data_IF_508378452355
#
_entry.id   IF_508378452355
#
_cell.length_a   1.000
_cell.length_b   1.000
_cell.length_c   1.000
_cell.angle_alpha   90.00
_cell.angle_beta   90.00
_cell.angle_gamma   90.00
#
_symmetry.space_group_name_H-M   'P 1'
#
loop_
_entity.id
_entity.type
_entity.pdbx_description
1 polymer ?
#
# COMPACT_ATOMS: atom_id res chain seq x y z
N UNK A 1 -7.78 -46.02 -47.38
CA UNK A 1 -7.20 -44.77 -47.01
C UNK A 1 -7.93 -43.94 -46.04
N UNK A 2 -9.08 -44.46 -45.84
CA UNK A 2 -10.57 -44.05 -45.10
C UNK A 2 -9.80 -44.25 -44.05
N UNK A 3 -9.94 -45.79 -43.49
CA UNK A 3 -9.15 -45.90 -42.11
C UNK A 3 -8.06 -44.99 -41.40
N UNK A 4 -7.11 -44.59 -42.03
CA UNK A 4 -6.34 -43.82 -41.36
C UNK A 4 -6.65 -42.28 -41.26
N UNK A 5 -7.43 -41.47 -41.69
CA UNK A 5 -8.32 -40.06 -41.88
C UNK A 5 -8.91 -40.25 -40.39
N UNK A 6 -9.95 -41.49 -40.20
CA UNK A 6 -10.23 -41.34 -39.09
C UNK A 6 -9.88 -41.24 -37.96
N UNK A 7 -8.49 -41.96 -37.70
CA UNK A 7 -7.86 -41.70 -36.69
C UNK A 7 -7.45 -40.27 -36.25
N UNK A 8 -6.81 -39.80 -37.58
CA UNK A 8 -6.34 -38.40 -36.92
C UNK A 8 -7.21 -37.75 -37.05
N UNK A 9 -8.24 -37.41 -37.54
CA UNK A 9 -9.93 -36.56 -37.35
C UNK A 9 -10.29 -37.01 -35.35
N UNK A 10 -10.06 -38.38 -34.99
CA UNK A 10 -10.54 -38.51 -33.78
C UNK A 10 -9.25 -37.57 -32.79
N UNK A 11 -8.01 -38.10 -32.80
CA UNK A 11 -6.99 -37.55 -32.05
C UNK A 11 -7.32 -35.88 -32.27
N UNK A 12 -7.46 -35.24 -33.24
CA UNK A 12 -7.35 -33.74 -33.02
C UNK A 12 -8.64 -32.98 -32.74
N UNK A 13 -9.79 -34.31 -32.40
CA UNK A 13 -10.93 -33.41 -31.84
C UNK A 13 -10.67 -33.96 -29.94
N UNK A 14 -10.17 -34.82 -29.84
CA UNK A 14 -9.54 -34.86 -28.34
C UNK A 14 -8.53 -34.35 -27.99
N UNK A 15 -7.58 -33.42 -28.58
CA UNK A 15 -6.52 -32.27 -28.58
C UNK A 15 -7.39 -31.06 -28.15
N UNK A 16 -8.46 -30.61 -28.97
CA UNK A 16 -9.71 -29.53 -28.80
C UNK A 16 -10.05 -29.47 -27.59
N UNK A 17 -10.44 -30.81 -27.43
CA UNK A 17 -11.55 -31.05 -25.66
C UNK A 17 -9.94 -30.93 -24.58
N UNK A 18 -9.16 -30.73 -24.74
CA UNK A 18 -8.03 -30.96 -23.68
C UNK A 18 -7.40 -29.44 -23.17
N UNK A 19 -7.75 -28.42 -24.40
CA UNK A 19 -7.38 -27.15 -24.01
C UNK A 19 -8.20 -26.63 -22.85
N UNK A 20 -7.93 -26.19 -21.38
CA UNK A 20 -8.56 -25.43 -20.61
C UNK A 20 -9.25 -24.26 -20.96
N UNK A 21 -10.39 -24.50 -21.07
CA UNK A 21 -11.18 -22.69 -21.67
C UNK A 21 -10.70 -21.61 -20.76
N UNK A 22 -9.56 -21.01 -21.27
CA UNK A 22 -8.95 -19.78 -20.48
C UNK A 22 -10.39 -18.99 -20.44
N UNK A 23 -11.40 -19.29 -19.16
CA UNK A 23 -11.80 -17.99 -19.40
C UNK A 23 -11.47 -16.79 -19.21
N UNK A 24 -11.02 -15.97 -19.68
CA UNK A 24 -10.88 -14.45 -19.54
C UNK A 24 -11.78 -14.07 -18.85
N UNK A 25 -11.90 -13.48 -17.50
CA UNK A 25 -13.26 -13.14 -16.87
C UNK A 25 -13.13 -11.26 -17.59
N UNK A 26 -14.16 -10.90 -18.01
CA UNK A 26 -14.16 -9.28 -19.01
C UNK A 26 -14.06 -8.24 -17.68
N UNK A 27 -12.98 -8.04 -17.91
CA UNK A 27 -12.44 -6.96 -16.78
C UNK A 27 -13.83 -6.03 -16.85
N UNK A 28 -14.81 -5.96 -16.26
CA UNK A 28 -15.82 -5.18 -15.80
C UNK A 28 -14.99 -3.76 -15.39
N UNK A 29 -15.42 -2.54 -15.72
CA UNK A 29 -15.27 -1.22 -15.18
C UNK A 29 -16.49 -0.12 -14.76
N UNK A 30 -16.28 -0.31 -13.48
CA UNK A 30 -17.51 0.86 -13.20
C UNK A 30 -16.94 2.28 -12.51
N UNK A 31 -17.84 2.99 -13.06
CA UNK A 31 -17.74 4.96 -12.66
C UNK A 31 -17.77 5.11 -11.63
N UNK A 32 -18.23 5.22 -10.06
CA UNK A 32 -18.75 5.78 -8.91
C UNK A 32 -18.52 7.49 -8.89
N UNK A 33 -19.33 7.75 -8.25
CA UNK A 33 -19.80 8.90 -7.91
C UNK A 33 -19.96 9.63 -6.40
N UNK A 34 -19.89 8.91 -5.25
CA UNK A 34 -20.13 9.31 -4.29
C UNK A 34 -20.23 7.63 -3.66
N UNK A 35 -19.91 7.81 -2.11
CA UNK A 35 -20.14 6.83 -1.31
C UNK A 35 -20.32 5.46 -1.37
N UNK A 36 -21.84 5.55 -1.88
CA UNK A 36 -22.86 4.67 -1.57
C UNK A 36 -22.57 3.63 -3.23
N UNK A 37 -22.41 3.88 -3.91
CA UNK A 37 -21.81 3.67 -5.07
C UNK A 37 -20.60 3.14 -5.10
N UNK A 38 -19.47 4.13 -4.48
CA UNK A 38 -18.58 3.23 -4.40
C UNK A 38 -18.79 1.70 -3.58
N UNK A 39 -19.08 1.89 -2.01
CA UNK A 39 -19.57 0.83 -1.31
C UNK A 39 -19.94 -0.56 -2.36
N UNK A 40 -21.47 -0.02 -2.91
CA UNK A 40 -21.44 -1.21 -4.06
C UNK A 40 -20.65 -2.08 -4.91
N UNK A 41 -19.45 -1.02 -5.26
CA UNK A 41 -18.98 -1.20 -6.63
C UNK A 41 -17.82 -2.28 -6.22
N UNK A 42 -17.68 -2.00 -4.51
CA UNK A 42 -16.99 -2.94 -3.77
C UNK A 42 -17.04 -3.91 -3.70
N UNK A 43 -18.24 -4.17 -3.24
CA UNK A 43 -19.22 -5.62 -2.57
C UNK A 43 -19.39 -6.45 -3.75
N UNK A 44 -19.31 -5.61 -5.54
CA UNK A 44 -19.90 -6.97 -6.86
C UNK A 44 -18.76 -7.19 -7.02
N UNK A 45 -18.29 -8.44 -6.64
CA UNK A 45 -17.55 -9.65 -7.46
C UNK A 45 -17.09 -9.12 -9.03
N UNK A 46 -17.85 -8.88 -9.63
CA UNK A 46 -17.97 -8.71 -11.12
C UNK A 46 -17.13 -7.24 -11.85
N UNK A 47 -16.67 -6.95 -10.68
CA UNK A 47 -16.33 -5.40 -10.87
C UNK A 47 -14.80 -5.51 -10.61
N UNK A 48 -13.91 -5.08 -11.61
CA UNK A 48 -12.38 -5.88 -11.46
C UNK A 48 -11.48 -4.20 -11.36
N UNK A 49 -12.18 -3.16 -12.02
CA UNK A 49 -11.96 -1.82 -11.76
C UNK A 49 -13.09 -0.90 -11.72
N UNK A 50 -13.01 0.15 -10.53
CA UNK A 50 -13.69 1.56 -10.28
C UNK A 50 -13.11 2.40 -10.34
N UNK A 51 -13.79 3.30 -11.21
CA UNK A 51 -13.21 4.78 -11.33
C UNK A 51 -13.62 5.59 -10.69
N UNK A 52 -13.67 6.80 -9.94
CA UNK A 52 -13.63 8.13 -9.33
C UNK A 52 -14.41 8.54 -10.54
N UNK A 53 -15.60 9.18 -10.63
CA UNK A 53 -16.48 10.25 -11.75
C UNK A 53 -15.87 11.36 -11.11
N UNK A 54 -15.83 11.63 -10.04
CA UNK A 54 -15.57 13.08 -9.63
C UNK A 54 -15.02 12.96 -8.09
N UNK A 55 -14.50 14.38 -7.08
CA UNK A 55 -14.19 13.81 -5.80
C UNK A 55 -15.84 13.38 -4.94
N UNK A 56 -15.06 12.20 -4.34
CA UNK A 56 -16.45 11.91 -2.94
C UNK A 56 -15.59 11.94 -1.95
N UNK A 57 -16.61 12.71 -1.23
CA UNK A 57 -16.88 11.89 0.59
C UNK A 57 -17.01 11.18 0.94
N UNK A 58 -16.64 10.77 2.10
CA UNK A 58 -16.70 9.72 2.75
C UNK A 58 -16.62 10.14 4.03
N UNK A 59 -18.01 9.17 5.10
CA UNK A 59 -18.36 9.19 6.72
C UNK A 59 -17.58 8.08 7.50
N UNK A 60 -16.95 7.39 6.64
CA UNK A 60 -16.74 6.69 7.35
C UNK A 60 -15.45 5.64 6.41
N UNK A 61 -14.75 4.95 7.03
CA UNK A 61 -12.95 3.92 6.43
C UNK A 61 -13.75 3.22 5.33
N UNK A 62 -13.23 3.46 4.28
CA UNK A 62 -13.56 2.47 2.37
C UNK A 62 -13.08 1.25 2.58
N UNK A 63 -13.44 0.31 3.15
CA UNK A 63 -12.58 -1.09 3.04
C UNK A 63 -12.74 -1.96 1.73
N UNK A 64 -11.52 -2.05 1.40
CA UNK A 64 -11.21 -3.03 0.13
C UNK A 64 -10.73 -4.48 0.41
N UNK A 65 -12.04 -5.37 0.22
CA UNK A 65 -11.86 -6.58 1.11
C UNK A 65 -11.38 -7.87 -0.09
N UNK A 66 -11.76 -7.39 -1.38
CA UNK A 66 -11.54 -8.18 -2.48
C UNK A 66 -10.38 -7.68 -3.35
N UNK A 67 -10.11 -8.07 -4.82
CA UNK A 67 -8.91 -7.80 -5.71
C UNK A 67 -9.79 -7.08 -6.52
N UNK A 68 -9.43 -5.88 -6.84
CA UNK A 68 -9.85 -4.78 -7.35
C UNK A 68 -8.50 -3.38 -8.00
N UNK A 69 -9.05 -3.16 -9.15
CA UNK A 69 -8.09 -1.57 -8.88
C UNK A 69 -8.95 -0.48 -8.64
N UNK A 70 -8.70 0.54 -7.96
CA UNK A 70 -9.40 2.08 -8.01
C UNK A 70 -8.43 2.73 -8.42
N UNK A 71 -9.20 3.30 -9.15
CA UNK A 71 -8.91 4.67 -10.29
C UNK A 71 -9.25 5.91 -9.66
N UNK A 72 -8.63 6.79 -9.35
CA UNK A 72 -9.26 7.80 -8.88
C UNK A 72 -9.25 9.06 -9.76
N UNK A 73 -8.93 8.61 -11.38
CA UNK A 73 -8.67 9.75 -12.27
C UNK A 73 -8.72 10.85 -11.50
N UNK A 74 -7.29 11.26 -10.94
CA UNK A 74 -6.87 12.34 -10.19
C UNK A 74 -8.19 13.15 -9.66
N UNK A 75 -9.24 12.76 -9.05
CA UNK A 75 -10.20 12.80 -7.85
C UNK A 75 -9.77 12.56 -6.86
N UNK A 76 -10.06 13.21 -5.72
CA UNK A 76 -10.16 13.03 -4.08
C UNK A 76 -11.01 12.14 -3.60
N UNK A 77 -10.81 10.99 -2.74
CA UNK A 77 -11.62 10.85 -1.60
C UNK A 77 -11.09 11.70 -0.39
N UNK A 78 -12.13 12.12 0.10
CA UNK A 78 -11.73 12.70 1.49
C UNK A 78 -13.01 12.06 2.49
N UNK A 79 -12.01 12.19 3.55
CA UNK A 79 -13.16 11.33 4.75
C UNK A 79 -13.39 13.21 5.61
N UNK A 80 -14.73 13.12 5.57
CA UNK A 80 -15.59 14.02 6.28
C UNK A 80 -16.31 13.53 7.56
N UNK A 81 -16.27 12.81 8.02
CA UNK A 81 -16.88 11.92 9.27
C UNK A 81 -16.38 12.87 10.36
N UNK A 82 -17.16 12.25 11.54
CA UNK A 82 -16.47 12.34 12.90
C UNK A 82 -15.46 11.53 13.20
N UNK A 83 -14.45 12.48 13.95
CA UNK A 83 -13.29 11.33 14.58
C UNK A 83 -14.57 11.12 15.98
N UNK A 84 -15.14 9.66 15.85
CA UNK A 84 -15.87 9.17 16.75
C UNK A 84 -15.35 8.64 17.88
N UNK A 85 -16.35 8.94 18.93
CA UNK A 85 -16.05 8.63 20.11
C UNK A 85 -16.30 6.78 20.84
N UNK A 86 -16.43 5.96 19.43
CA UNK A 86 -16.19 4.96 19.50
C UNK A 86 -14.86 4.53 19.96
N UNK A 87 -14.49 3.73 20.83
CA UNK A 87 -14.26 2.52 21.04
C UNK A 87 -12.63 3.11 21.70
N UNK A 88 -12.33 4.09 21.90
CA UNK A 88 -11.07 4.39 22.34
C UNK A 88 -11.37 5.46 23.83
N UNK A 89 -10.99 4.81 25.33
CA UNK A 89 -10.80 5.71 26.19
C UNK A 89 -9.53 6.69 25.98
N UNK A 90 -9.21 7.34 24.50
CA UNK A 90 -8.26 7.67 24.49
C UNK A 90 -8.69 8.31 22.98
N UNK A 91 -9.28 9.29 23.51
CA UNK A 91 -9.62 10.41 21.75
C UNK A 91 -8.71 11.11 21.42
N UNK A 92 -7.80 11.06 21.09
CA UNK A 92 -6.27 10.95 20.38
C UNK A 92 -6.87 10.88 18.86
N UNK A 93 -6.08 11.91 18.15
CA UNK A 93 -6.08 11.63 16.78
C UNK A 93 -5.57 10.45 16.12
N UNK A 94 -5.20 9.85 17.16
CA UNK A 94 -4.92 8.44 17.00
C UNK A 94 -5.76 7.30 16.98
N UNK A 95 -7.06 7.52 16.85
CA UNK A 95 -8.24 6.66 16.83
C UNK A 95 -8.00 5.65 15.71
N UNK A 96 -7.53 5.62 14.91
CA UNK A 96 -7.56 4.73 13.39
C UNK A 96 -8.65 4.89 12.60
N UNK A 97 -8.94 6.00 12.50
CA UNK A 97 -9.88 6.65 10.65
C UNK A 97 -8.52 6.85 9.49
N UNK A 98 -8.80 5.73 8.31
CA UNK A 98 -8.13 5.65 7.59
C UNK A 98 -9.04 6.25 6.21
N UNK A 99 -9.10 7.22 5.50
CA UNK A 99 -9.41 7.02 4.19
C UNK A 99 -9.95 5.96 3.61
N UNK A 100 -9.20 4.85 3.19
CA UNK A 100 -8.73 3.97 2.76
C UNK A 100 -7.96 2.46 3.70
N UNK A 101 -9.22 1.45 3.40
CA UNK A 101 -8.31 0.30 3.91
C UNK A 101 -8.10 -0.71 3.39
N UNK A 102 -7.28 -1.50 2.85
CA UNK A 102 -6.97 -2.51 1.90
C UNK A 102 -6.39 -3.87 2.81
N UNK A 103 -7.55 -4.83 2.97
CA UNK A 103 -7.69 -5.57 4.26
C UNK A 103 -7.11 -6.99 3.67
N UNK A 104 -6.51 -7.58 4.26
CA UNK A 104 -6.19 -9.14 3.63
C UNK A 104 -6.62 -9.66 1.71
N UNK A 105 -6.22 -9.02 1.40
CA UNK A 105 -6.35 -9.01 0.15
C UNK A 105 -5.14 -7.98 -1.46
N UNK A 106 -5.70 -8.08 -2.44
CA UNK A 106 -4.73 -7.71 -3.11
C UNK A 106 -4.98 -6.49 -3.63
N UNK A 107 -4.56 -5.27 -4.14
CA UNK A 107 -5.59 -4.40 -4.79
C UNK A 107 -4.23 -3.18 -5.35
N UNK A 108 -4.40 -2.72 -6.65
CA UNK A 108 -3.56 -1.59 -7.50
C UNK A 108 -5.27 -0.08 -7.00
N UNK A 109 -3.46 0.52 -6.90
CA UNK A 109 -4.79 2.03 -6.47
C UNK A 109 -3.70 2.74 -6.71
N UNK A 110 -4.59 3.88 -7.57
CA UNK A 110 -4.04 5.16 -9.03
C UNK A 110 -4.05 6.14 -8.77
N UNK A 111 -3.56 7.41 -9.05
CA UNK A 111 -4.29 8.84 -9.82
C UNK A 111 -5.10 9.06 -8.90
N UNK A 112 -4.83 8.67 -7.14
CA UNK A 112 -5.83 9.55 -6.34
C UNK A 112 -5.22 10.51 -5.35
N UNK A 113 -5.96 11.03 -4.66
CA UNK A 113 -5.91 11.49 -3.57
C UNK A 113 -6.80 11.40 -1.72
N UNK A 114 -5.60 10.77 -1.25
CA UNK A 114 -6.45 10.26 0.03
C UNK A 114 -6.33 11.59 1.14
N UNK A 115 -7.32 12.12 1.51
CA UNK A 115 -7.05 13.02 2.75
C UNK A 115 -8.51 13.38 3.42
N UNK A 116 -8.10 14.17 4.91
CA UNK A 116 -8.88 14.34 5.98
C UNK A 116 -9.21 13.26 7.04
N UNK A 117 -8.18 11.60 6.90
CA UNK A 117 -8.24 10.67 8.16
C UNK A 117 -7.46 11.21 8.98
N UNK A 118 -7.14 10.08 9.96
CA UNK A 118 -5.57 9.58 10.39
C UNK A 118 -4.44 9.69 9.70
N UNK A 119 -4.63 8.20 8.68
CA UNK A 119 -4.01 8.56 7.62
C UNK A 119 -4.83 8.09 6.21
N UNK A 120 -4.12 8.33 5.13
CA UNK A 120 -4.67 8.26 4.23
C UNK A 120 -4.57 6.77 3.75
N UNK A 121 -4.29 5.99 4.03
CA UNK A 121 -4.22 4.41 3.70
C UNK A 121 -3.65 3.42 4.12
N UNK A 122 -4.58 2.62 4.77
CA UNK A 122 -3.60 1.22 5.79
C UNK A 122 -4.06 -0.11 5.18
N UNK A 123 -2.89 -0.58 4.28
CA UNK A 123 -2.68 -1.68 4.14
C UNK A 123 -2.44 -2.97 5.56
N UNK A 124 -3.22 -2.99 5.43
CA UNK A 124 -4.16 -4.24 6.81
C UNK A 124 -3.27 -5.85 6.02
N UNK A 125 -1.94 -6.35 6.31
CA UNK A 125 -2.34 -7.44 5.84
C UNK A 125 -2.10 -8.20 4.53
N UNK A 126 -2.22 -7.15 3.67
CA UNK A 126 -2.42 -7.20 2.52
C UNK A 126 -1.34 -6.59 1.39
N UNK A 127 -1.75 -6.98 0.04
CA UNK A 127 -0.35 -6.47 -1.05
C UNK A 127 -1.24 -5.11 -1.90
N UNK A 128 -0.40 -4.18 -1.95
CA UNK A 128 -1.20 -3.44 -2.84
C UNK A 128 -0.04 -2.65 -3.72
N UNK A 129 -0.86 -2.44 -4.83
CA UNK A 129 0.27 -1.59 -5.57
C UNK A 129 -0.09 -0.30 -5.51
N UNK A 130 0.51 0.64 -5.81
CA UNK A 130 0.44 2.16 -6.18
C UNK A 130 1.19 2.54 -7.56
N UNK A 131 0.17 3.20 -8.11
CA UNK A 131 0.51 3.71 -9.63
C UNK A 131 0.22 5.33 -9.70
N UNK A 132 1.05 6.22 -10.74
CA UNK A 132 0.74 7.26 -11.20
C UNK A 132 0.92 8.05 -9.89
N UNK A 133 -0.24 9.07 -9.33
CA UNK A 133 -0.30 10.31 -8.87
C UNK A 133 -0.56 9.91 -7.34
N UNK A 134 -0.08 9.66 -6.42
CA UNK A 134 -1.09 9.38 -5.33
C UNK A 134 -1.21 10.15 -4.19
N UNK A 135 -1.64 11.41 -3.62
CA UNK A 135 -1.61 12.47 -2.74
C UNK A 135 -2.27 12.21 -1.70
N UNK A 136 -1.30 11.71 -0.71
CA UNK A 136 -1.59 11.45 0.77
C UNK A 136 -1.44 12.72 1.88
N UNK A 137 -1.84 13.96 0.87
CA UNK A 137 -1.56 15.26 2.16
C UNK A 137 -2.89 15.53 3.16
N UNK A 138 -2.61 16.14 4.04
CA UNK A 138 -4.12 16.93 4.80
C UNK A 138 -4.11 15.94 5.70
N UNK A 139 -3.83 14.69 6.08
CA UNK A 139 -4.17 13.51 7.17
C UNK A 139 -3.59 13.54 8.41
N UNK A 140 -4.36 13.35 9.39
CA UNK A 140 -3.45 13.79 10.78
C UNK A 140 -2.19 13.56 11.05
N UNK A 141 -2.12 12.28 10.78
CA UNK A 141 -0.71 11.86 11.35
C UNK A 141 -0.04 11.36 10.26
N UNK A 142 -0.40 11.15 9.40
CA UNK A 142 0.46 10.23 7.95
C UNK A 142 0.17 9.99 6.76
N UNK A 143 0.65 9.17 6.13
CA UNK A 143 0.15 8.64 4.66
C UNK A 143 0.03 7.42 4.51
N UNK A 144 0.91 6.29 4.66
CA UNK A 144 0.18 5.10 4.54
C UNK A 144 0.84 4.07 5.82
N UNK A 145 0.12 3.34 6.13
CA UNK A 145 0.15 2.61 7.36
C UNK A 145 0.37 1.12 6.77
N UNK A 146 1.43 0.35 6.99
CA UNK A 146 1.63 -0.94 7.11
C UNK A 146 1.57 -1.81 8.16
N UNK A 147 0.04 -1.72 8.38
CA UNK A 147 -0.50 -2.36 9.50
C UNK A 147 -0.49 -4.16 9.38
N UNK A 148 -0.49 -4.66 10.44
CA UNK A 148 -0.99 -6.23 10.98
C UNK A 148 -2.51 -5.97 12.07
N UNK A 149 -3.18 -5.92 11.61
CA UNK A 149 -4.12 -5.76 12.65
C UNK A 149 -4.04 -7.63 13.37
N UNK A 150 -4.87 -6.96 14.37
CA UNK A 150 -5.47 -9.16 15.61
C UNK A 150 -6.37 -9.45 14.74
N UNK A 151 -5.21 -10.72 14.61
CA UNK A 151 -5.61 -11.91 13.98
C UNK A 151 -5.57 -11.77 12.57
N UNK A 152 -4.37 -10.81 12.14
CA UNK A 152 -4.03 -11.16 10.57
C UNK A 152 -2.43 -11.48 10.41
N UNK A 153 -2.58 -13.00 9.73
CA UNK A 153 -1.25 -13.36 10.20
C UNK A 153 -0.28 -12.65 8.63
N UNK A 154 -1.04 -12.43 7.21
CA UNK A 154 0.15 -11.88 6.51
C UNK A 154 0.79 -10.57 6.97
N UNK A 155 1.61 -10.36 6.34
CA UNK A 155 2.21 -8.94 6.29
C UNK A 155 1.73 -7.67 5.17
N UNK A 156 1.88 -6.88 5.96
CA UNK A 156 1.64 -5.53 4.66
C UNK A 156 3.14 -5.61 3.59
N UNK A 157 1.97 -5.40 2.36
CA UNK A 157 3.65 -5.04 1.35
C UNK A 157 2.75 -4.13 0.72
N UNK A 158 4.00 -3.17 0.65
CA UNK A 158 3.63 -2.33 -0.71
C UNK A 158 4.42 -2.18 -1.63
N UNK A 159 4.21 -1.72 -2.88
CA UNK A 159 4.45 -2.16 -4.26
C UNK A 159 4.41 -0.44 -4.87
N UNK A 160 5.71 0.16 -5.11
CA UNK A 160 5.89 1.10 -6.00
C UNK A 160 6.64 1.27 -7.53
N UNK A 161 6.39 1.76 -8.28
CA UNK A 161 7.18 1.57 -9.79
C UNK A 161 7.54 2.69 -9.78
N UNK A 162 8.33 2.78 -11.17
CA UNK A 162 9.16 4.50 -11.72
C UNK A 162 8.03 4.64 -12.15
N UNK A 163 6.71 4.93 -12.62
CA UNK A 163 5.55 5.11 -12.99
C UNK A 163 4.71 5.76 -10.85
N UNK A 164 5.42 5.29 -9.73
CA UNK A 164 4.62 6.07 -8.74
C UNK A 164 5.24 7.25 -8.29
N UNK A 165 4.27 8.10 -8.38
CA UNK A 165 4.51 9.55 -7.85
C UNK A 165 4.04 9.88 -6.28
N UNK A 166 4.26 9.48 -4.97
CA UNK A 166 4.11 10.19 -3.96
C UNK A 166 4.17 11.53 -3.52
N UNK A 167 2.85 12.26 -3.27
CA UNK A 167 2.77 13.59 -2.50
C UNK A 167 2.22 13.05 -0.82
N UNK A 168 3.15 13.91 -0.23
CA UNK A 168 2.45 14.32 1.06
C UNK A 168 3.15 15.35 1.95
N UNK A 169 2.42 16.86 1.27
CA UNK A 169 2.46 18.04 1.65
C UNK A 169 2.76 17.97 3.62
N UNK A 170 2.15 16.97 4.23
CA UNK A 170 2.17 17.17 5.71
C UNK A 170 3.14 16.48 6.42
N UNK A 171 4.34 15.60 5.09
CA UNK A 171 5.24 15.25 5.71
C UNK A 171 6.19 15.89 6.46
N UNK A 172 6.45 14.92 7.63
CA UNK A 172 7.55 15.57 8.58
C UNK A 172 7.78 14.07 9.63
N UNK A 173 9.11 14.21 10.28
CA UNK A 173 9.70 13.57 10.56
C UNK A 173 8.00 13.20 12.22
N UNK A 174 7.16 13.97 12.37
CA UNK A 174 5.85 13.79 13.51
C UNK A 174 4.52 13.22 12.41
N UNK A 175 5.02 13.18 11.25
CA UNK A 175 3.85 12.90 10.30
C UNK A 175 4.66 11.69 8.90
N UNK A 176 5.25 11.02 8.86
CA UNK A 176 5.67 10.24 7.87
C UNK A 176 4.60 9.45 7.10
N UNK A 177 5.65 9.71 5.69
CA UNK A 177 5.10 9.28 4.26
C UNK A 177 4.41 7.87 4.11
N UNK A 178 5.62 7.16 5.50
CA UNK A 178 5.03 5.63 5.46
C UNK A 178 5.25 5.06 6.80
N UNK A 179 4.79 4.18 7.34
CA UNK A 179 5.39 3.56 8.97
C UNK A 179 4.55 2.43 8.65
N UNK A 180 5.18 1.62 9.85
CA UNK A 180 4.89 0.29 10.38
C UNK A 180 4.87 0.00 12.11
N UNK A 181 3.35 -0.02 12.17
CA UNK A 181 3.25 0.30 13.69
C UNK A 181 3.84 -0.69 14.55
N UNK A 182 3.97 -0.86 15.69
CA UNK A 182 4.93 -1.42 16.76
C UNK A 182 4.14 -2.95 16.86
N UNK A 183 2.69 -2.84 16.73
CA UNK A 183 2.02 -4.37 16.90
C UNK A 183 2.47 -5.23 15.56
N UNK A 184 3.32 -4.71 14.69
CA UNK A 184 3.44 -5.32 12.99
C UNK A 184 4.25 -5.84 13.34
N UNK A 185 4.49 -7.47 13.10
CA UNK A 185 5.51 -8.34 12.64
C UNK A 185 6.81 -7.98 11.82
N UNK A 186 6.31 -6.78 11.08
CA UNK A 186 7.41 -6.29 9.90
C UNK A 186 6.24 -6.11 8.76
N UNK A 187 6.96 -5.39 7.54
CA UNK A 187 5.63 -5.37 6.51
C UNK A 187 7.20 -5.23 5.18
N UNK A 188 6.66 -5.38 4.28
CA UNK A 188 7.34 -4.99 2.49
C UNK A 188 7.11 -3.81 2.11
N UNK A 189 8.53 -3.22 1.76
CA UNK A 189 7.99 -2.12 0.51
C UNK A 189 8.99 -2.85 -0.72
N UNK A 190 8.50 -2.47 -1.63
CA UNK A 190 9.19 -3.34 -2.82
C UNK A 190 8.91 -1.57 -3.87
N UNK A 191 10.17 -1.42 -4.42
CA UNK A 191 9.97 -0.60 -5.53
C UNK A 191 10.96 -1.07 -6.64
N UNK A 192 10.57 -0.88 -7.69
CA UNK A 192 10.94 -1.28 -9.08
C UNK A 192 11.64 -2.94 -9.13
N UNK A 193 10.97 -3.59 -8.19
CA UNK A 193 11.28 -4.95 -7.90
C UNK A 193 12.12 -5.35 -7.03
N UNK A 194 12.83 -4.23 -6.16
CA UNK A 194 13.68 -4.67 -4.82
C UNK A 194 12.71 -4.55 -4.03
N UNK A 195 12.80 -5.55 -3.05
CA UNK A 195 12.15 -6.05 -1.82
C UNK A 195 12.81 -4.90 -0.56
N UNK A 196 12.17 -4.58 0.13
CA UNK A 196 12.99 -4.34 1.37
C UNK A 196 12.23 -4.31 2.78
N UNK A 197 12.84 -5.04 3.78
CA UNK A 197 12.16 -5.58 4.75
C UNK A 197 11.89 -4.50 5.86
N UNK A 198 11.00 -3.99 5.77
CA UNK A 198 10.67 -2.80 7.22
C UNK A 198 10.33 -3.26 8.77
N UNK A 199 10.96 -2.80 9.15
CA UNK A 199 10.64 -3.08 10.99
C UNK A 199 9.24 -2.46 11.52
N UNK A 200 8.73 -3.19 12.93
CA UNK A 200 8.16 -2.52 13.43
C UNK A 200 8.53 -1.30 14.27
N UNK A 201 7.74 0.29 14.30
CA UNK A 201 7.96 1.13 14.85
C UNK A 201 9.31 2.20 13.69
N UNK A 202 9.17 1.20 12.23
CA UNK A 202 10.05 2.61 11.45
C UNK A 202 9.04 3.25 10.76
N UNK A 203 9.67 4.81 10.53
CA UNK A 203 9.06 5.84 9.70
C UNK A 203 9.39 6.25 8.67
N UNK A 204 8.91 6.36 7.43
CA UNK A 204 9.62 6.99 6.46
C UNK A 204 9.16 8.30 5.81
N UNK A 205 9.93 9.46 5.47
CA UNK A 205 9.94 10.28 5.03
C UNK A 205 9.57 10.55 3.56
N UNK A 206 8.61 10.96 2.52
CA UNK A 206 9.03 10.98 1.47
C UNK A 206 10.88 10.86 0.79
N UNK A 207 11.63 11.48 1.41
CA UNK A 207 12.84 11.53 0.75
C UNK A 207 13.78 10.66 1.07
N UNK A 208 13.53 9.82 2.19
CA UNK A 208 14.20 9.00 2.99
C UNK A 208 13.07 7.28 1.68
N UNK A 209 12.01 7.44 0.96
CA UNK A 209 11.50 6.32 0.44
C UNK A 209 12.23 6.80 -1.46
N UNK A 210 12.15 8.30 -1.65
CA UNK A 210 12.90 8.34 -2.56
C UNK A 210 14.38 7.66 -2.70
N UNK A 211 15.03 7.59 -1.64
CA UNK A 211 16.60 7.14 -1.19
C UNK A 211 16.49 5.75 -1.41
N UNK A 212 15.40 5.41 -1.28
CA UNK A 212 15.62 3.65 -1.83
C UNK A 212 16.00 3.84 -3.27
N UNK A 213 15.20 4.29 -4.18
CA UNK A 213 15.21 4.24 -5.51
C UNK A 213 16.26 4.55 -6.18
N UNK A 214 16.66 5.45 -5.86
CA UNK A 214 18.60 5.89 -6.41
C UNK A 214 19.55 4.58 -5.91
N UNK A 215 19.28 3.87 -4.84
CA UNK A 215 20.40 3.05 -4.66
C UNK A 215 20.29 1.69 -5.18
N UNK A 216 18.64 1.27 -5.89
CA UNK A 216 19.15 0.36 -6.97
C UNK A 216 18.74 0.75 -8.49
N UNK A 217 19.51 2.32 -9.19
CA UNK A 217 19.68 2.45 -10.28
C UNK A 217 21.06 2.26 -10.75
N UNK A 218 21.99 1.70 -10.06
CA UNK A 218 23.54 1.68 -10.19
C UNK A 218 23.89 0.32 -9.85
N UNK A 219 23.69 -0.84 -10.29
CA UNK A 219 23.75 -2.28 -10.51
C UNK A 219 25.25 -2.16 -11.37
N UNK A 220 25.61 -1.46 -12.30
CA UNK A 220 26.05 -1.31 -13.38
C UNK A 220 27.80 -1.41 -12.95
N UNK A 221 27.99 -0.85 -12.05
CA UNK A 221 29.53 -0.57 -11.62
C UNK A 221 29.99 -1.31 -10.34
N UNK A 222 30.43 -2.10 -10.89
CA UNK A 222 30.83 -3.48 -9.74
C UNK A 222 31.48 -2.88 -8.03
N UNK A 223 31.12 -1.57 -8.10
CA UNK A 223 31.77 -1.22 -6.50
C UNK A 223 30.61 -1.84 -5.06
N UNK A 224 30.54 -2.70 -4.98
CA UNK A 224 29.93 -3.50 -3.83
C UNK A 224 30.28 -2.93 -2.42
N UNK A 225 31.55 -1.75 -2.95
CA UNK A 225 32.61 -1.00 -1.68
C UNK A 225 31.41 0.37 -1.13
N UNK A 226 30.49 0.64 -2.07
CA UNK A 226 29.70 1.95 -2.17
C UNK A 226 28.30 1.09 -1.16
N UNK A 227 28.06 -0.02 -1.42
CA UNK A 227 27.02 -0.64 -0.75
C UNK A 227 26.86 -0.90 0.66
N UNK A 228 28.48 -1.28 0.57
CA UNK A 228 28.97 -0.93 2.31
C UNK A 228 29.09 0.04 3.20
N UNK A 229 29.55 0.85 2.60
CA UNK A 229 29.76 2.21 3.21
C UNK A 229 28.46 2.88 3.33
N UNK A 230 27.42 2.86 2.31
CA UNK A 230 26.13 3.89 2.56
C UNK A 230 25.50 2.71 3.90
N UNK A 231 25.58 1.55 4.00
CA UNK A 231 24.85 0.80 5.05
C UNK A 231 25.39 0.37 6.60
N UNK A 232 27.19 0.81 6.24
CA UNK A 232 27.96 1.47 7.77
C UNK A 232 27.31 2.83 7.99
N UNK A 233 27.30 3.94 7.18
CA UNK A 233 27.04 5.18 7.40
C UNK A 233 25.14 4.89 8.42
N UNK A 234 24.38 4.04 7.58
CA UNK A 234 23.20 4.24 8.65
C UNK A 234 22.84 3.09 9.61
N UNK A 235 23.94 2.50 9.42
CA UNK A 235 24.14 1.63 10.73
C UNK A 235 25.00 2.18 11.69
N UNK A 236 26.04 3.23 11.41
CA UNK A 236 26.30 4.36 12.02
C UNK A 236 25.33 5.44 13.04
N UNK A 237 24.61 5.70 11.84
CA UNK A 237 23.23 6.87 12.57
C UNK A 237 22.72 6.62 13.27
N UNK A 238 22.11 5.20 13.04
CA UNK A 238 20.67 4.68 14.00
C UNK A 238 21.80 4.33 15.52
N UNK A 239 22.93 3.48 15.33
CA UNK A 239 23.63 3.66 16.62
C UNK A 239 24.35 4.98 17.02
N UNK A 240 23.78 5.63 16.69
CA UNK A 240 24.18 7.06 17.66
C UNK A 240 23.02 7.71 17.92
N UNK A 241 22.40 7.50 17.11
CA UNK A 241 20.81 7.97 17.53
C UNK A 241 20.28 7.23 18.64
N UNK A 242 20.28 5.75 18.85
CA UNK A 242 20.40 5.10 20.25
C UNK A 242 21.29 5.28 21.35
N UNK A 243 22.72 5.46 20.99
CA UNK A 243 22.96 5.69 22.20
C UNK A 243 22.86 7.75 22.99
N UNK A 244 22.04 7.86 21.81
CA UNK A 244 22.22 9.33 22.32
C UNK A 244 20.68 9.54 22.83
N UNK A 245 19.66 8.50 23.05
CA UNK A 245 18.21 8.59 23.41
C UNK A 245 18.71 7.44 24.48
N UNK A 246 20.00 6.89 24.98
CA UNK A 246 20.67 6.15 26.21
C UNK A 246 20.76 7.15 27.06
N UNK A 247 21.56 7.96 26.48
CA UNK A 247 22.10 8.87 26.74
C UNK A 247 20.94 9.76 27.84
N UNK A 248 20.19 10.38 27.36
CA UNK A 248 19.32 11.12 27.50
C UNK A 248 18.43 10.54 28.71
N UNK A 249 18.53 9.18 28.62
CA UNK A 249 17.49 8.58 29.50
C UNK A 249 18.22 8.50 31.01
N UNK A 250 19.50 8.47 30.65
CA UNK A 250 20.45 8.26 32.26
C UNK A 250 20.80 9.72 32.92
N UNK A 251 20.24 10.79 32.05
CA UNK A 251 20.23 12.13 32.59
C UNK A 251 18.98 12.64 33.58
N UNK A 252 18.07 11.54 32.84
CA UNK A 252 16.57 11.97 33.83
C UNK A 252 16.54 11.30 34.92
N UNK A 253 17.37 10.19 35.18
CA UNK A 253 17.73 9.49 36.42
C UNK A 253 17.96 10.24 37.44
N UNK A 254 18.77 10.96 37.66
CA UNK A 254 19.63 11.79 38.05
C UNK A 254 19.59 12.97 38.46
N UNK A 255 18.26 13.79 38.34
CA UNK A 255 17.41 14.81 39.13
C UNK A 255 16.12 14.28 39.37
#
# INVERSE_FOLDING_TARGET
MLKKCTKYISMILIALCLFPWIQVEASSTMTVRNQEELKSALENSNISTIVLGNDIETTEKINVMRPVTIDGNGHTMQYVGTFGDSDSSDNTIWSGIYVLQVYKTEATIRNIALTGGNGGLLINGAKVQLEGTIDLSGNGFGGIELGQGSGVESIAHVILTDQTTLVNRTDSEDRPTLWVPKDSTGSILEINGAQYELLPEEEFTLNEIEAFTISTENPETGDQIILYISGMFLCFSVALFAFYKLSKREKDYFL
#
